data_IF_854350295792
#
_entry.id   IF_854350295792
#
_cell.length_a   1.000
_cell.length_b   1.000
_cell.length_c   1.000
_cell.angle_alpha   90.00
_cell.angle_beta   90.00
_cell.angle_gamma   90.00
#
_symmetry.space_group_name_H-M   'P 1'
#
loop_
_entity.id
_entity.type
_entity.pdbx_description
1 polymer ?
#
# COMPACT_ATOMS: atom_id res chain seq x y z
N UNK A 1 5.53 -11.92 6.20
CA UNK A 1 5.01 -12.34 4.91
C UNK A 1 4.46 -13.78 4.79
N UNK A 2 4.83 -15.03 5.04
CA UNK A 2 4.03 -16.22 5.10
C UNK A 2 3.21 -16.33 5.52
N UNK A 3 3.19 -15.63 6.94
CA UNK A 3 1.82 -15.51 7.85
C UNK A 3 0.30 -14.95 7.35
N UNK A 4 0.94 -13.85 6.16
CA UNK A 4 -0.54 -13.48 6.06
C UNK A 4 -0.77 -14.08 4.28
N UNK A 5 0.50 -14.94 3.82
CA UNK A 5 0.11 -15.71 2.92
C UNK A 5 -0.93 -16.55 3.17
N UNK A 6 -0.45 -17.59 4.57
CA UNK A 6 -1.13 -18.39 5.09
C UNK A 6 -2.54 -18.41 5.19
N UNK A 7 -2.63 -16.74 6.01
CA UNK A 7 -4.19 -16.59 6.36
C UNK A 7 -4.85 -16.51 5.23
N UNK A 8 -4.54 -15.66 4.14
CA UNK A 8 -5.19 -15.77 3.04
C UNK A 8 -5.70 -16.91 2.52
N UNK A 9 -4.71 -18.25 2.29
CA UNK A 9 -4.94 -19.39 1.81
C UNK A 9 -6.19 -19.69 2.85
N UNK A 10 -6.00 -19.88 3.86
CA UNK A 10 -6.64 -20.46 5.01
C UNK A 10 -8.90 -19.99 5.06
N UNK A 11 -8.15 -18.69 4.78
CA UNK A 11 -9.57 -17.60 4.46
C UNK A 11 -10.33 -18.17 3.70
N UNK A 12 -9.22 -18.31 2.36
CA UNK A 12 -9.91 -18.67 0.98
C UNK A 12 -10.59 -20.34 1.03
N UNK A 13 -10.15 -20.93 1.39
CA UNK A 13 -10.48 -22.46 1.63
C UNK A 13 -11.88 -22.43 2.57
N UNK A 14 -11.64 -21.91 3.49
CA UNK A 14 -12.75 -21.90 4.59
C UNK A 14 -14.11 -21.29 4.18
N UNK A 15 -14.13 -19.84 3.36
CA UNK A 15 -14.89 -19.18 2.79
C UNK A 15 -15.70 -20.19 1.21
N UNK A 16 -14.85 -20.87 1.12
CA UNK A 16 -15.34 -21.94 -0.15
C UNK A 16 -16.15 -22.83 0.50
N UNK A 17 -15.02 -23.50 1.23
CA UNK A 17 -16.27 -25.02 1.80
C UNK A 17 -17.19 -24.72 2.70
N UNK A 18 -16.91 -24.13 3.59
CA UNK A 18 -17.89 -23.43 5.19
C UNK A 18 -18.55 -22.14 4.72
N UNK A 19 -19.58 -21.80 3.65
CA UNK A 19 -20.30 -20.81 3.58
C UNK A 19 -21.60 -20.47 5.11
N UNK A 20 -20.43 -20.19 5.97
CA UNK A 20 -21.60 -19.93 7.24
C UNK A 20 -22.45 -18.25 7.51
N UNK A 21 -23.92 -18.69 7.48
CA UNK A 21 -24.40 -17.58 7.25
C UNK A 21 -23.86 -16.77 8.66
N UNK A 22 -23.78 -16.44 9.74
CA UNK A 22 -23.90 -16.24 10.83
C UNK A 22 -22.41 -15.04 10.28
N UNK A 23 -20.94 -15.79 9.86
CA UNK A 23 -20.04 -15.56 9.51
C UNK A 23 -20.45 -14.27 8.47
N UNK A 24 -20.77 -14.77 7.13
CA UNK A 24 -21.11 -13.68 6.19
C UNK A 24 -21.70 -12.47 7.15
N UNK A 25 -22.99 -12.79 8.10
CA UNK A 25 -23.62 -11.16 8.78
C UNK A 25 -22.71 -10.17 9.39
N UNK A 26 -21.17 -11.03 10.21
CA UNK A 26 -20.70 -10.26 11.21
C UNK A 26 -19.46 -9.89 10.28
N UNK A 27 -18.96 -10.46 9.28
CA UNK A 27 -17.49 -9.95 8.82
C UNK A 27 -17.47 -8.34 8.90
N UNK A 28 -17.81 -7.70 7.72
CA UNK A 28 -18.14 -6.57 7.40
C UNK A 28 -17.59 -5.73 8.43
N UNK A 29 -18.82 -6.18 10.06
CA UNK A 29 -18.32 -4.81 11.21
C UNK A 29 -17.31 -5.10 11.71
N UNK A 30 -16.74 -6.77 11.49
CA UNK A 30 -15.24 -6.89 12.57
C UNK A 30 -14.16 -6.61 11.20
N UNK A 31 -14.09 -6.64 10.02
CA UNK A 31 -13.38 -5.73 9.10
C UNK A 31 -13.22 -4.33 9.68
N UNK A 32 -14.34 -3.42 9.53
CA UNK A 32 -14.62 -1.69 9.74
C UNK A 32 -13.88 -2.11 11.54
N UNK A 33 -14.13 -2.56 12.35
CA UNK A 33 -13.68 -2.21 13.43
C UNK A 33 -12.30 -2.57 13.46
N UNK A 34 -11.77 -3.80 12.93
CA UNK A 34 -10.27 -3.92 12.46
C UNK A 34 -9.19 -3.31 11.68
N UNK A 35 -10.19 -2.09 10.74
CA UNK A 35 -9.62 -1.16 10.05
C UNK A 35 -9.28 0.22 10.94
N UNK A 36 -10.21 0.05 11.84
CA UNK A 36 -10.44 1.44 12.73
C UNK A 36 -9.11 1.16 13.66
N UNK A 37 -9.29 0.02 13.95
CA UNK A 37 -8.35 -0.35 15.44
C UNK A 37 -6.46 -0.59 14.45
N UNK A 38 -6.46 -0.82 13.42
CA UNK A 38 -5.42 -0.62 12.64
C UNK A 38 -4.51 0.68 12.29
N UNK A 39 -5.88 2.15 11.88
CA UNK A 39 -5.52 3.28 11.97
C UNK A 39 -5.29 3.76 13.09
N UNK A 40 -5.81 3.43 14.39
CA UNK A 40 -5.38 3.77 15.31
C UNK A 40 -4.21 3.41 15.82
N UNK A 41 -3.65 2.54 15.91
CA UNK A 41 -2.04 1.80 15.63
C UNK A 41 -1.24 2.84 15.00
N UNK A 42 -1.84 3.16 13.74
CA UNK A 42 -0.96 3.58 12.45
C UNK A 42 -0.77 5.46 13.30
N UNK A 43 -1.86 6.00 14.11
CA UNK A 43 -2.09 7.15 14.45
C UNK A 43 -0.80 7.01 15.44
N UNK A 44 -0.66 6.25 16.58
CA UNK A 44 0.52 5.87 17.59
C UNK A 44 1.74 5.81 17.08
N UNK A 45 1.88 5.05 16.03
CA UNK A 45 3.29 4.70 15.65
C UNK A 45 3.91 6.15 14.91
N UNK A 46 3.20 7.03 14.95
CA UNK A 46 3.58 8.34 14.20
C UNK A 46 3.26 9.36 14.96
N UNK A 47 3.08 9.03 16.14
CA UNK A 47 3.29 9.98 17.22
C UNK A 47 4.31 9.92 18.34
N UNK A 48 4.83 8.93 18.50
CA UNK A 48 6.14 8.30 18.64
C UNK A 48 7.44 8.41 18.07
N UNK A 49 7.37 8.68 17.00
CA UNK A 49 8.56 8.90 16.20
C UNK A 49 8.49 10.45 15.77
N UNK A 50 8.97 11.33 17.14
CA UNK A 50 9.45 12.67 16.78
C UNK A 50 10.72 12.82 16.31
N UNK A 51 11.68 11.87 16.37
CA UNK A 51 12.73 13.15 16.41
C UNK A 51 13.18 12.53 14.77
N UNK A 52 12.24 11.65 13.78
CA UNK A 52 12.15 11.34 12.61
C UNK A 52 11.82 13.14 11.92
N UNK A 53 10.71 13.61 12.66
CA UNK A 53 10.25 14.78 12.44
C UNK A 53 10.86 16.09 12.35
N UNK A 54 12.48 15.93 13.26
CA UNK A 54 13.25 17.26 13.43
C UNK A 54 14.35 16.35 12.31
N UNK A 55 14.83 15.64 12.15
CA UNK A 55 15.78 15.51 11.19
C UNK A 55 15.15 15.36 9.93
N UNK A 56 13.89 15.45 9.24
CA UNK A 56 13.22 15.61 8.28
C UNK A 56 13.43 17.22 7.79
N UNK A 57 13.31 17.88 9.17
CA UNK A 57 13.51 19.31 8.77
C UNK A 57 15.17 20.03 8.21
N UNK A 58 15.72 18.81 8.22
CA UNK A 58 17.12 19.36 8.18
C UNK A 58 17.38 18.46 6.44
N UNK A 59 17.13 17.66 6.06
CA UNK A 59 16.60 17.42 4.56
C UNK A 59 15.62 18.72 3.79
N UNK A 60 17.26 18.07 2.48
CA UNK A 60 16.89 19.10 1.02
C UNK A 60 14.89 18.97 0.97
N UNK A 61 14.40 20.16 0.77
CA UNK A 61 13.24 20.22 0.21
C UNK A 61 12.87 19.44 -0.86
N UNK A 62 13.57 19.02 -1.18
CA UNK A 62 13.38 18.05 -3.03
C UNK A 62 12.47 16.80 -2.32
N UNK A 63 13.58 16.39 -1.00
CA UNK A 63 13.05 14.89 -0.76
C UNK A 63 11.52 14.68 -0.47
N UNK A 64 11.51 16.10 -0.10
CA UNK A 64 9.72 16.21 0.46
C UNK A 64 8.47 15.81 -1.20
N UNK A 65 9.19 15.68 -2.22
CA UNK A 65 8.40 15.61 -3.11
C UNK A 65 8.89 14.21 -3.51
N UNK A 66 9.32 13.15 -3.08
CA UNK A 66 9.15 11.80 -3.54
C UNK A 66 7.96 11.11 -3.28
N UNK A 67 7.31 11.27 -2.07
CA UNK A 67 5.99 10.69 -2.21
C UNK A 67 4.70 10.92 -3.05
N UNK A 68 4.36 12.27 -3.42
CA UNK A 68 4.23 12.38 -4.65
C UNK A 68 4.56 12.06 -6.26
N UNK A 69 5.85 12.05 -6.16
CA UNK A 69 6.48 11.18 -7.52
C UNK A 69 6.23 9.87 -7.40
N UNK A 70 5.89 9.35 -6.07
CA UNK A 70 5.06 7.95 -6.35
C UNK A 70 4.09 7.86 -6.82
N UNK A 71 3.22 8.49 -6.32
CA UNK A 71 1.66 8.32 -5.82
C UNK A 71 1.53 8.72 -7.44
N UNK A 72 1.94 10.00 -8.23
CA UNK A 72 1.94 10.18 -9.76
C UNK A 72 2.50 8.95 -10.40
N UNK A 73 3.72 8.00 -10.17
CA UNK A 73 3.92 6.80 -10.91
C UNK A 73 3.25 6.00 -10.85
N UNK A 74 2.33 5.35 -9.78
CA UNK A 74 1.76 4.68 -9.17
C UNK A 74 0.53 4.40 -9.96
N UNK A 75 -0.32 5.95 -10.23
CA UNK A 75 -1.46 6.00 -10.54
C UNK A 75 -1.08 5.90 -12.19
N UNK A 76 -0.26 6.25 -12.85
CA UNK A 76 0.06 6.18 -14.16
C UNK A 76 0.49 4.85 -14.78
N UNK A 77 0.66 3.56 -13.42
CA UNK A 77 1.07 2.81 -13.48
C UNK A 77 -0.17 1.44 -13.69
N UNK A 78 -1.02 2.10 -13.01
CA UNK A 78 -2.75 2.35 -13.12
C UNK A 78 -3.50 2.17 -14.52
N UNK A 79 -3.12 3.47 -14.67
CA UNK A 79 -3.30 3.79 -16.45
C UNK A 79 -3.10 2.94 -17.62
N UNK A 80 -1.26 2.64 -17.27
CA UNK A 80 -1.12 1.68 -18.49
C UNK A 80 -1.49 0.11 -17.95
N UNK A 81 -1.55 -0.24 -16.82
CA UNK A 81 -2.55 -1.39 -16.32
C UNK A 81 -3.57 -1.51 -16.83
N UNK A 82 -4.35 -1.07 -17.37
CA UNK A 82 -6.09 -0.82 -17.54
C UNK A 82 -5.95 -0.81 -19.07
N UNK A 83 -4.57 -0.26 -20.18
CA UNK A 83 -4.65 -0.51 -21.55
C UNK A 83 -3.84 -2.19 -21.84
N UNK A 84 -3.76 -2.68 -20.44
CA UNK A 84 -3.11 -4.44 -20.90
C UNK A 84 -3.87 -5.38 -20.48
N UNK A 85 -4.86 -4.69 -19.38
CA UNK A 85 -5.83 -5.90 -18.48
C UNK A 85 -7.25 -5.71 -18.82
N UNK A 86 -8.12 -6.70 -18.41
CA UNK A 86 -9.66 -6.11 -18.63
C UNK A 86 -10.41 -5.52 -18.10
N UNK A 87 -9.54 -4.58 -17.17
CA UNK A 87 -9.77 -3.89 -16.23
C UNK A 87 -10.47 -2.48 -16.89
N UNK A 88 -11.44 -1.83 -16.61
CA UNK A 88 -11.10 -0.34 -16.69
C UNK A 88 -10.27 0.61 -16.90
N UNK A 89 -10.23 1.84 -16.84
CA UNK A 89 -9.53 3.09 -16.46
C UNK A 89 -9.36 3.48 -15.09
N UNK A 90 -11.14 3.23 -14.66
CA UNK A 90 -11.52 3.64 -12.98
C UNK A 90 -10.61 2.70 -12.72
N UNK A 91 -10.84 0.76 -12.64
CA UNK A 91 -10.38 0.19 -11.88
C UNK A 91 -9.23 0.00 -11.48
N UNK A 92 -8.69 0.17 -12.72
CA UNK A 92 -6.82 0.00 -13.00
C UNK A 92 -6.46 1.38 -12.14
N UNK A 93 -7.26 2.39 -12.22
CA UNK A 93 -6.19 3.42 -10.86
C UNK A 93 -6.88 3.42 -9.79
N UNK A 94 -7.86 2.95 -9.39
CA UNK A 94 -8.20 2.60 -7.67
C UNK A 94 -7.53 1.48 -7.46
N UNK A 95 -7.23 0.33 -8.20
CA UNK A 95 -6.10 -0.90 -7.85
C UNK A 95 -4.78 -0.11 -7.43
N UNK A 96 -4.08 0.41 -8.42
CA UNK A 96 -2.74 0.98 -7.87
C UNK A 96 -2.89 2.03 -7.23
N UNK A 97 -3.83 2.72 -6.46
CA UNK A 97 -4.52 3.86 -5.31
C UNK A 97 -3.63 3.21 -4.04
N UNK A 98 -3.98 1.99 -4.00
CA UNK A 98 -3.92 1.08 -2.67
C UNK A 98 -2.14 1.25 -2.31
N UNK A 99 -1.06 1.28 -3.25
CA UNK A 99 0.07 1.98 -3.22
C UNK A 99 0.83 1.14 -1.88
N UNK A 100 0.33 -0.15 -2.15
CA UNK A 100 1.46 -0.92 -0.79
C UNK A 100 0.58 -1.29 0.00
N UNK A 101 -0.92 -0.70 0.35
CA UNK A 101 -1.92 -0.94 1.32
C UNK A 101 -2.90 -1.47 0.96
N UNK A 102 -2.26 -3.39 0.78
CA UNK A 102 -3.44 -4.06 0.39
C UNK A 102 -4.41 -4.41 1.35
N UNK A 103 -4.25 -4.43 2.45
CA UNK A 103 -5.09 -4.61 3.49
C UNK A 103 -6.49 -3.71 3.37
N UNK A 104 -6.48 -2.38 3.50
CA UNK A 104 -7.24 -1.19 2.93
C UNK A 104 -8.03 -1.36 1.67
N UNK A 105 -7.30 -1.27 1.12
CA UNK A 105 -7.49 -1.08 -0.69
C UNK A 105 -8.40 -2.42 -1.11
N UNK A 106 -7.86 -3.51 -0.65
CA UNK A 106 -8.71 -4.64 -1.11
C UNK A 106 -9.96 -4.58 -0.55
N UNK A 107 -10.20 -4.12 0.70
CA UNK A 107 -11.52 -4.47 1.94
C UNK A 107 -12.29 -2.96 1.01
N UNK A 108 -11.21 -1.85 0.62
CA UNK A 108 -12.25 -0.72 0.16
C UNK A 108 -12.89 -0.95 -1.34
N UNK A 109 -12.01 -1.85 -2.10
CA UNK A 109 -12.67 -2.00 -3.45
C UNK A 109 -13.54 -3.51 -3.55
N UNK A 110 -13.68 -4.28 -2.68
CA UNK A 110 -14.21 -5.28 -2.71
C UNK A 110 -15.83 -4.77 -2.14
N UNK A 111 -16.14 -3.77 -2.01
CA UNK A 111 -17.35 -3.05 -1.60
C UNK A 111 -18.14 -3.14 -3.06
N UNK A 112 -17.54 -2.49 -4.10
CA UNK A 112 -17.99 -2.74 -5.55
C UNK A 112 -17.94 -4.22 -5.93
N UNK A 113 -16.90 -4.65 -5.99
CA UNK A 113 -16.64 -6.24 -6.64
C UNK A 113 -15.70 -6.85 -5.65
N UNK A 114 -15.87 -8.25 -5.35
CA UNK A 114 -15.14 -9.23 -5.04
C UNK A 114 -13.97 -9.48 -5.69
N UNK A 115 -13.95 -9.27 -6.72
CA UNK A 115 -12.87 -9.47 -8.00
C UNK A 115 -11.86 -8.74 -7.93
N UNK A 116 -12.29 -7.35 -7.75
CA UNK A 116 -11.47 -5.96 -7.64
C UNK A 116 -10.59 -5.72 -6.40
N UNK A 117 -11.37 -6.49 -5.23
CA UNK A 117 -10.88 -6.26 -4.10
C UNK A 117 -9.59 -7.42 -3.96
N UNK A 118 -10.06 -8.43 -4.46
CA UNK A 118 -8.87 -9.95 -4.73
C UNK A 118 -7.55 -9.40 -5.83
N UNK A 119 -8.28 -8.86 -6.70
CA UNK A 119 -7.31 -7.90 -7.55
C UNK A 119 -5.99 -6.93 -7.06
N UNK A 120 -7.07 -5.86 -6.54
CA UNK A 120 -5.79 -4.87 -5.30
C UNK A 120 -5.21 -5.69 -4.37
N UNK A 121 -5.86 -6.70 -3.56
CA UNK A 121 -4.87 -7.22 -2.84
C UNK A 121 -3.68 -7.90 -3.36
N UNK A 122 -4.14 -8.60 -4.26
CA UNK A 122 -2.50 -9.75 -4.84
C UNK A 122 -1.88 -8.74 -5.75
N UNK A 123 -2.54 -7.53 -6.01
CA UNK A 123 -1.53 -6.81 -6.77
C UNK A 123 -0.59 -5.79 -6.06
N UNK A 124 -1.06 -4.99 -4.90
CA UNK A 124 -0.32 -4.60 -3.97
C UNK A 124 0.60 -5.20 -3.24
N UNK A 125 0.03 -6.73 -2.62
CA UNK A 125 1.20 -7.56 -2.18
C UNK A 125 2.49 -8.14 -3.24
N UNK A 126 1.98 -8.08 -4.58
CA UNK A 126 2.62 -8.35 -5.58
C UNK A 126 4.33 -7.52 -5.67
N UNK A 127 3.60 -5.82 -5.08
CA UNK A 127 4.22 -4.48 -5.40
C UNK A 127 5.59 -4.74 -4.22
N UNK A 128 4.72 -5.05 -2.82
CA UNK A 128 5.86 -5.57 -1.92
C UNK A 128 6.72 -6.53 -2.45
N UNK A 129 6.71 -7.45 -2.71
CA UNK A 129 7.33 -8.87 -3.11
C UNK A 129 8.45 -8.05 -4.13
N UNK A 130 8.41 -7.62 -5.01
CA UNK A 130 8.75 -7.00 -5.94
C UNK A 130 9.79 -5.90 -5.56
N UNK A 131 9.15 -4.65 -5.17
CA UNK A 131 10.48 -4.55 -4.04
C UNK A 131 11.19 -4.81 -3.45
N UNK A 132 10.94 -6.12 -2.55
CA UNK A 132 11.82 -6.57 -1.66
C UNK A 132 13.28 -7.13 -2.80
N UNK A 133 12.67 -7.68 -3.91
CA UNK A 133 13.87 -7.97 -4.78
C UNK A 133 14.75 -7.15 -5.38
N UNK A 134 13.80 -5.80 -6.17
CA UNK A 134 14.29 -5.29 -6.75
C UNK A 134 15.41 -4.03 -6.01
N UNK A 135 14.89 -3.49 -5.11
CA UNK A 135 15.35 -2.67 -4.01
C UNK A 135 16.75 -3.09 -4.03
N UNK A 136 17.20 -3.85 -4.02
CA UNK A 136 19.17 -3.90 -3.22
C UNK A 136 19.70 -3.38 -5.10
N UNK A 137 19.06 -3.98 -5.98
CA UNK A 137 19.41 -3.41 -7.95
C UNK A 137 19.10 -2.34 -7.88
N UNK A 138 18.15 -1.40 -7.73
CA UNK A 138 17.70 -0.07 -8.33
C UNK A 138 18.95 0.75 -6.76
N UNK A 139 18.87 0.49 -6.07
CA UNK A 139 19.67 1.19 -5.07
C UNK A 139 21.07 1.36 -5.53
N UNK A 140 21.55 0.49 -5.98
CA UNK A 140 23.04 0.65 -7.09
C UNK A 140 23.50 0.82 -8.07
N UNK A 141 22.16 0.41 -8.86
CA UNK A 141 22.30 1.36 -10.34
C UNK A 141 21.69 2.32 -10.76
N UNK A 142 20.42 2.79 -10.39
CA UNK A 142 19.39 3.80 -10.79
C UNK A 142 19.66 4.98 -9.41
N UNK A 143 19.46 4.68 -8.29
CA UNK A 143 19.62 5.20 -7.19
C UNK A 143 18.66 5.16 -5.64
N UNK A 144 18.90 5.81 -4.43
CA UNK A 144 18.42 5.00 -3.25
C UNK A 144 16.86 5.66 -3.24
N UNK A 145 16.89 6.78 -3.71
CA UNK A 145 15.09 7.79 -3.83
C UNK A 145 14.55 6.63 -4.81
N UNK A 146 14.77 6.44 -5.90
CA UNK A 146 14.04 5.38 -6.88
C UNK A 146 13.69 4.38 -6.22
N UNK A 147 14.82 3.30 -5.14
CA UNK A 147 14.52 2.28 -4.74
C UNK A 147 13.55 2.47 -3.27
N UNK A 148 13.30 3.81 -2.75
CA UNK A 148 12.34 3.80 -2.29
C UNK A 148 11.13 3.88 -2.71
N UNK A 149 10.98 4.86 -3.45
CA UNK A 149 9.78 5.07 -4.33
C UNK A 149 8.95 3.65 -5.06
N UNK A 150 9.74 2.85 -5.23
CA UNK A 150 9.01 1.18 -5.75
C UNK A 150 7.95 0.33 -4.14
N UNK A 151 8.65 1.05 -2.67
CA UNK A 151 8.27 0.44 -2.08
C UNK A 151 6.39 0.71 -1.72
N UNK A 152 6.34 2.25 -2.46
CA UNK A 152 4.88 2.97 -1.61
C UNK A 152 4.53 3.02 -0.36
N UNK A 153 3.83 2.42 0.37
CA UNK A 153 3.10 2.62 1.75
C UNK A 153 4.37 1.63 2.59
N UNK A 154 4.63 0.77 1.75
CA UNK A 154 5.26 -0.23 2.91
C UNK A 154 6.97 0.33 3.12
N UNK A 155 7.39 1.59 2.36
CA UNK A 155 8.68 1.83 2.39
C UNK A 155 8.93 2.26 4.12
N UNK A 156 7.67 2.30 5.05
CA UNK A 156 8.30 2.90 6.33
C UNK A 156 8.40 1.78 7.39
N UNK A 157 7.62 0.19 6.87
CA UNK A 157 7.55 -0.70 7.67
C UNK A 157 8.27 -2.02 6.70
N UNK A 158 7.20 -2.78 6.41
CA UNK A 158 7.65 -4.00 5.82
C UNK A 158 8.96 -4.15 4.99
N UNK A 159 8.94 -3.18 4.55
CA UNK A 159 10.17 -3.04 3.16
C UNK A 159 11.65 -2.10 3.64
N UNK A 160 11.31 -1.55 5.16
CA UNK A 160 12.59 -0.50 5.89
C UNK A 160 13.18 -1.18 5.85
N UNK A 161 13.25 -2.26 6.50
CA UNK A 161 14.83 -3.38 6.80
C UNK A 161 15.77 -3.53 5.62
N UNK A 162 15.04 -3.66 4.31
CA UNK A 162 15.75 -3.77 2.77
C UNK A 162 16.28 -2.80 2.55
N UNK A 163 15.71 -1.53 2.51
CA UNK A 163 16.08 -0.14 2.16
C UNK A 163 17.64 0.17 2.76
N UNK A 164 17.12 -0.24 4.29
CA UNK A 164 18.00 0.11 5.07
C UNK A 164 19.28 -0.67 4.85
N UNK A 165 19.39 -2.07 4.36
CA UNK A 165 20.41 -3.14 3.99
C UNK A 165 21.01 -2.40 2.53
N UNK A 166 19.83 -1.99 1.56
CA UNK A 166 20.67 -1.56 0.61
C UNK A 166 21.22 -0.04 0.17
N UNK A 167 21.02 0.96 1.29
CA UNK A 167 21.21 2.00 0.74
C UNK A 167 22.22 2.77 2.08
N UNK A 168 22.57 4.07 1.93
CA UNK A 168 22.93 5.23 3.07
C UNK A 168 22.47 5.20 4.01
N UNK A 169 22.40 5.02 5.52
CA UNK A 169 21.51 5.51 6.59
C UNK A 169 20.70 6.68 6.90
N UNK A 170 21.01 7.57 6.03
CA UNK A 170 19.93 9.29 5.72
C UNK A 170 18.79 8.63 4.74
N UNK A 171 18.82 7.66 4.19
CA UNK A 171 17.38 7.33 3.15
C UNK A 171 16.75 6.79 3.66
N UNK A 172 17.03 5.95 5.13
CA UNK A 172 16.14 5.54 6.06
C UNK A 172 14.82 6.68 6.43
N UNK A 173 15.56 8.15 6.81
CA UNK A 173 14.32 8.53 7.30
C UNK A 173 13.68 8.88 6.50
N UNK A 174 13.67 8.95 4.86
CA UNK A 174 13.40 9.16 3.61
C UNK A 174 11.77 8.19 3.35
N UNK A 175 12.35 7.01 3.30
CA UNK A 175 11.63 5.94 3.36
C UNK A 175 10.72 5.90 4.18
N UNK A 176 10.74 6.00 5.60
CA UNK A 176 9.97 6.24 6.39
C UNK A 176 9.06 7.64 6.22
N UNK A 177 9.19 8.30 5.93
CA UNK A 177 8.14 9.98 5.68
C UNK A 177 7.79 9.17 4.59
N UNK A 178 8.18 8.79 3.10
CA UNK A 178 7.87 8.17 1.87
C UNK A 178 6.11 7.81 2.53
N UNK A 179 6.43 6.43 2.75
CA UNK A 179 5.52 5.62 3.14
C UNK A 179 5.00 6.32 4.19
N UNK A 180 4.85 6.71 5.28
CA UNK A 180 4.58 7.58 6.05
C UNK A 180 3.26 8.40 5.12
N UNK A 181 3.71 9.22 4.40
CA UNK A 181 2.81 10.45 3.42
C UNK A 181 1.57 9.73 2.89
N UNK A 182 2.03 8.30 2.17
CA UNK A 182 1.49 7.64 1.45
C UNK A 182 0.70 6.71 1.86
N UNK A 183 0.28 6.58 3.34
CA UNK A 183 -0.11 6.21 4.13
C UNK A 183 -1.32 6.54 4.80
N UNK A 184 -1.21 8.19 4.80
CA UNK A 184 -2.03 8.86 5.07
C UNK A 184 -3.07 9.42 3.56
N UNK A 185 -2.54 8.96 2.91
CA UNK A 185 -3.22 9.98 1.60
C UNK A 185 -4.21 8.56 0.78
N UNK A 186 -3.78 7.17 1.18
CA UNK A 186 -3.93 6.07 0.55
C UNK A 186 -5.73 6.24 1.36
N UNK A 187 -6.26 6.25 2.30
CA UNK A 187 -7.77 6.04 2.91
C UNK A 187 -8.41 7.07 2.41
N UNK A 188 -7.82 8.05 1.60
CA UNK A 188 -8.10 9.30 0.93
C UNK A 188 -8.72 9.01 -0.45
N UNK A 189 -7.50 9.06 -0.64
CA UNK A 189 -7.24 8.58 -2.51
C UNK A 189 -8.05 7.43 -3.04
N UNK A 190 -7.92 6.39 -2.20
CA UNK A 190 -9.33 4.62 -2.89
C UNK A 190 -10.41 5.29 -3.17
N UNK A 191 -11.16 5.69 -1.84
CA UNK A 191 -12.51 6.48 -1.74
C UNK A 191 -12.76 7.32 -2.83
N UNK A 192 -11.92 8.48 -3.00
CA UNK A 192 -11.81 9.72 -3.89
C UNK A 192 -12.13 9.28 -5.96
N UNK A 193 -10.87 7.72 -5.92
CA UNK A 193 -10.80 7.56 -7.23
C UNK A 193 -12.22 6.74 -7.37
N UNK A 194 -12.88 5.96 -6.48
CA UNK A 194 -13.93 5.09 -6.28
C UNK A 194 -15.15 6.30 -7.08
N UNK A 195 -15.19 7.38 -6.26
CA UNK A 195 -16.29 8.09 -6.55
C UNK A 195 -16.31 9.17 -7.82
N UNK A 196 -14.96 9.68 -8.13
CA UNK A 196 -14.56 10.56 -9.72
C UNK A 196 -14.75 9.20 -10.72
N UNK A 197 -14.32 7.95 -10.92
CA UNK A 197 -14.80 7.26 -11.75
C UNK A 197 -16.25 6.76 -11.62
N UNK A 198 -17.25 6.72 -10.64
CA UNK A 198 -18.45 6.21 -10.33
C UNK A 198 -18.64 4.74 -10.19
N UNK A 199 -17.49 4.26 -9.85
CA UNK A 199 -17.43 2.84 -9.79
C UNK A 199 -18.42 2.18 -9.00
N UNK A 200 -19.50 1.67 -9.21
CA UNK A 200 -20.77 1.00 -8.75
C UNK A 200 -20.96 0.15 -8.59
#
# INVERSE_FOLDING_TARGET
>A
MLGIALSVIIGALLGFFHKSPLVLAHADNLIKFGLCLLLFFVGIDIGKNQSVFEQLKTLNKKVLLLPFITIIGSLLGGVVASFITTLSLGEGIAVSSGMGWYSFSAIELSKINAQLGGTAFLSNVFRELLAIFTIPFIAAKIGSFQSVSSAGATAMDSVLPVINRSNPPDISIIAFYSGLVITIIVPVMVPAVVAIFSLS
#
